data_IF_744484171249
#
_entry.id   IF_744484171249
#
_cell.length_a   1.000
_cell.length_b   1.000
_cell.length_c   1.000
_cell.angle_alpha   90.00
_cell.angle_beta   90.00
_cell.angle_gamma   90.00
#
_symmetry.space_group_name_H-M   'P 1'
#
loop_
_entity.id
_entity.type
_entity.pdbx_description
1 polymer ?
#
# COMPACT_ATOMS: atom_id res chain seq x y z
N UNK A 1 9.08 3.98 28.94
CA UNK A 1 8.48 3.28 27.85
C UNK A 1 9.08 2.74 26.58
N UNK A 2 9.35 1.72 26.00
CA UNK A 2 9.78 1.32 25.33
C UNK A 2 9.09 2.59 23.95
N UNK A 3 9.62 2.62 22.71
CA UNK A 3 9.55 3.52 21.01
C UNK A 3 9.02 2.20 20.54
N UNK A 4 7.82 1.95 19.74
CA UNK A 4 7.72 1.23 19.00
C UNK A 4 8.83 1.47 17.67
N UNK A 5 9.73 0.50 17.10
CA UNK A 5 10.28 0.57 15.86
C UNK A 5 10.22 -0.68 15.49
N UNK A 6 9.79 -0.48 14.13
CA UNK A 6 9.24 -1.87 13.04
C UNK A 6 10.94 -2.36 12.56
N UNK A 7 11.83 -2.98 13.57
CA UNK A 7 13.07 -3.71 13.42
C UNK A 7 12.22 -4.95 12.59
N UNK A 8 11.31 -5.05 12.05
CA UNK A 8 10.88 -6.31 11.30
C UNK A 8 11.85 -6.60 10.06
N UNK A 9 11.88 -8.34 9.58
CA UNK A 9 12.90 -8.50 8.45
C UNK A 9 11.91 -8.57 7.33
N UNK A 10 12.43 -8.15 6.33
CA UNK A 10 11.73 -7.80 5.22
C UNK A 10 10.53 -9.33 4.85
N UNK A 11 9.52 -8.61 4.33
CA UNK A 11 8.73 -9.76 3.73
C UNK A 11 9.37 -10.68 2.85
N UNK A 12 8.49 -11.98 2.36
CA UNK A 12 9.29 -12.98 1.62
C UNK A 12 8.74 -11.92 0.21
N UNK A 13 9.48 -12.80 -0.88
CA UNK A 13 9.59 -12.04 -2.24
C UNK A 13 9.42 -13.13 -3.38
N UNK A 14 8.86 -13.31 -4.39
CA UNK A 14 9.28 -14.01 -5.54
C UNK A 14 9.21 -13.79 -6.56
N UNK A 15 9.76 -13.66 -7.82
CA UNK A 15 9.93 -13.18 -9.25
C UNK A 15 10.95 -12.16 -9.33
N UNK A 16 10.32 -11.33 -8.98
CA UNK A 16 10.88 -9.90 -9.11
C UNK A 16 11.47 -9.36 -7.75
N UNK A 17 12.65 -8.36 -7.71
CA UNK A 17 13.16 -7.56 -7.12
C UNK A 17 14.17 -6.53 -7.37
N UNK A 18 14.42 -5.68 -6.64
CA UNK A 18 14.88 -3.88 -7.26
C UNK A 18 15.99 -4.43 -8.16
N UNK A 19 16.99 -5.42 -7.25
CA UNK A 19 18.38 -5.89 -7.89
C UNK A 19 18.68 -6.54 -9.51
N UNK A 20 17.56 -7.14 -10.00
CA UNK A 20 17.07 -7.69 -11.08
C UNK A 20 15.90 -7.13 -11.29
N UNK A 21 15.40 -5.71 -11.30
CA UNK A 21 14.66 -5.12 -12.35
C UNK A 21 15.22 -4.44 -13.39
N UNK A 22 15.02 -5.20 -15.14
CA UNK A 22 15.29 -4.00 -16.01
C UNK A 22 14.84 -2.84 -15.81
N UNK A 23 15.93 -1.96 -16.71
CA UNK A 23 15.71 -0.51 -16.16
C UNK A 23 14.34 0.11 -17.38
N UNK A 24 13.64 0.74 -17.32
CA UNK A 24 13.06 1.58 -17.98
C UNK A 24 13.28 1.77 -19.49
N UNK A 25 14.20 2.17 -19.64
CA UNK A 25 14.97 2.10 -20.95
C UNK A 25 15.24 0.91 -22.13
N UNK A 26 14.96 -0.42 -20.98
CA UNK A 26 15.14 -1.32 -21.56
C UNK A 26 14.04 -2.49 -21.25
N UNK A 27 13.07 -1.85 -20.49
CA UNK A 27 12.14 -2.88 -19.75
C UNK A 27 11.40 -3.19 -21.42
N UNK A 28 10.96 -5.06 -21.43
CA UNK A 28 10.22 -4.63 -22.33
C UNK A 28 8.39 -5.97 -22.40
N UNK A 29 7.95 -5.14 -23.50
CA UNK A 29 6.18 -5.01 -22.67
C UNK A 29 6.25 -6.79 -22.78
N UNK A 30 6.42 -7.73 -22.96
CA UNK A 30 6.21 -9.62 -22.45
C UNK A 30 6.69 -9.71 -21.04
N UNK A 31 7.84 -8.98 -20.93
CA UNK A 31 8.11 -8.39 -19.18
C UNK A 31 6.90 -7.97 -18.24
N UNK A 32 6.11 -6.87 -18.41
CA UNK A 32 5.51 -6.46 -18.09
C UNK A 32 4.19 -6.63 -17.83
N UNK A 33 3.55 -7.45 -19.39
CA UNK A 33 2.86 -8.22 -19.21
C UNK A 33 2.47 -9.06 -17.95
N UNK A 34 3.73 -9.54 -18.07
CA UNK A 34 3.81 -11.15 -17.05
C UNK A 34 4.08 -10.46 -16.19
N UNK A 35 4.59 -9.55 -15.68
CA UNK A 35 4.37 -8.99 -13.94
C UNK A 35 2.77 -8.68 -13.87
N UNK A 36 1.64 -8.12 -14.58
CA UNK A 36 0.51 -8.15 -14.53
C UNK A 36 0.07 -9.11 -14.17
N UNK A 37 0.06 -9.86 -15.06
CA UNK A 37 -0.75 -11.37 -14.91
C UNK A 37 -0.43 -12.05 -13.37
N UNK A 38 0.54 -11.87 -12.97
CA UNK A 38 1.37 -12.67 -11.66
C UNK A 38 0.36 -11.89 -10.15
N UNK A 39 0.09 -10.59 -10.66
CA UNK A 39 -0.57 -9.86 -9.55
C UNK A 39 -1.84 -9.76 -9.63
N UNK A 40 -2.50 -10.84 -11.01
CA UNK A 40 -3.58 -10.58 -11.00
C UNK A 40 -4.35 -11.68 -9.72
N UNK A 41 -5.31 -10.88 -9.38
CA UNK A 41 -6.26 -10.86 -7.90
C UNK A 41 -7.95 -12.08 -8.68
N UNK A 42 -8.23 -11.65 -9.87
CA UNK A 42 -9.06 -11.98 -10.51
C UNK A 42 -8.59 -13.05 -11.67
N UNK A 43 -9.20 -14.30 -12.05
CA UNK A 43 -8.99 -14.39 -13.55
C UNK A 43 -9.96 -13.65 -14.74
N UNK A 44 -10.43 -13.06 -14.44
CA UNK A 44 -11.65 -12.13 -15.33
C UNK A 44 -10.88 -11.69 -16.34
N UNK A 45 -11.19 -11.57 -18.00
CA UNK A 45 -10.82 -11.10 -18.81
C UNK A 45 -11.50 -10.31 -18.89
N UNK A 46 -12.57 -9.53 -18.34
CA UNK A 46 -12.51 -7.75 -17.94
C UNK A 46 -11.67 -6.90 -17.56
N UNK A 47 -11.80 -5.89 -17.84
CA UNK A 47 -11.23 -4.53 -17.03
C UNK A 47 -11.26 -4.75 -15.57
N UNK A 48 -9.62 -4.86 -14.87
CA UNK A 48 -9.53 -4.67 -13.54
C UNK A 48 -8.38 -3.80 -13.26
N UNK A 49 -9.32 -2.92 -12.25
CA UNK A 49 -7.66 -2.32 -11.34
C UNK A 49 -8.12 -3.00 -10.42
N UNK A 50 -6.47 -3.40 -9.88
CA UNK A 50 -6.08 -3.62 -7.94
C UNK A 50 -5.36 -2.42 -7.63
N UNK A 51 -5.78 -1.79 -6.59
CA UNK A 51 -4.86 -0.10 -5.93
C UNK A 51 -4.03 -1.09 -4.84
N UNK A 52 -2.87 -1.02 -4.55
CA UNK A 52 -2.13 -1.01 -3.50
C UNK A 52 -1.40 0.39 -3.09
N UNK A 53 -0.40 -0.03 -1.57
CA UNK A 53 0.28 0.96 -1.11
C UNK A 53 1.67 0.63 -0.92
N UNK A 54 2.45 1.41 -1.75
CA UNK A 54 4.08 1.34 -1.24
C UNK A 54 4.47 2.54 -0.40
N UNK A 55 4.78 2.38 1.08
CA UNK A 55 4.60 3.43 1.84
C UNK A 55 3.80 4.38 2.17
N UNK A 56 3.19 5.66 2.12
CA UNK A 56 2.43 6.56 1.79
C UNK A 56 2.18 6.85 -0.17
N UNK A 57 2.54 6.00 -0.87
CA UNK A 57 2.67 6.34 -2.08
C UNK A 57 1.43 5.15 -2.89
N UNK A 58 0.34 5.55 -3.36
CA UNK A 58 -0.05 4.66 -4.36
C UNK A 58 0.44 4.23 -5.42
N UNK A 59 -0.24 2.63 -5.62
CA UNK A 59 -0.26 1.78 -6.57
C UNK A 59 -1.22 1.25 -7.23
N UNK A 60 -1.27 1.72 -8.96
CA UNK A 60 -2.25 0.79 -9.37
C UNK A 60 -1.64 -0.04 -10.57
N UNK A 61 -2.22 -0.84 -10.43
CA UNK A 61 -2.46 -2.22 -11.35
C UNK A 61 -3.24 -2.22 -12.61
N UNK A 62 -3.20 -2.14 -13.26
CA UNK A 62 -3.91 -2.15 -14.62
C UNK A 62 -4.16 -3.35 -15.51
N UNK A 63 -5.24 -4.25 -15.38
CA UNK A 63 -5.49 -5.20 -16.22
C UNK A 63 -6.42 -5.17 -17.37
N UNK A 64 -6.18 -5.04 -18.45
CA UNK A 64 -7.33 -5.20 -19.35
C UNK A 64 -7.90 -4.39 -19.68
N UNK A 65 -7.24 -2.88 -19.03
CA UNK A 65 -8.07 -1.33 -19.66
C UNK A 65 -8.57 -1.56 -21.07
N UNK A 66 -10.00 -1.14 -21.13
CA UNK A 66 -10.89 -1.25 -22.86
C UNK A 66 -10.69 0.37 -23.20
N UNK A 67 -10.29 0.89 -23.71
CA UNK A 67 -11.10 1.96 -24.62
C UNK A 67 -11.09 1.96 -25.79
N UNK A 68 -11.47 3.07 -26.75
CA UNK A 68 -11.95 3.15 -28.04
C UNK A 68 -10.29 3.21 -28.81
N UNK A 69 -9.06 3.02 -28.18
CA UNK A 69 -8.14 3.55 -28.85
C UNK A 69 -7.23 1.87 -28.80
N UNK A 70 -7.59 0.90 -27.79
CA UNK A 70 -6.60 -0.04 -27.88
C UNK A 70 -7.19 -0.76 -26.11
N UNK A 71 -6.09 -1.86 -25.71
CA UNK A 71 -6.03 -2.29 -24.50
C UNK A 71 -4.96 -1.94 -23.88
N UNK A 72 -5.04 -1.73 -22.90
CA UNK A 72 -3.77 -1.88 -21.92
C UNK A 72 -3.49 -2.51 -20.71
N UNK A 73 -2.35 -2.90 -20.41
CA UNK A 73 -1.97 -3.65 -19.66
C UNK A 73 -0.77 -2.57 -18.37
N UNK A 74 -0.47 -2.37 -17.04
CA UNK A 74 0.86 -2.01 -16.46
C UNK A 74 0.55 -1.57 -15.47
N UNK A 75 1.66 -0.38 -14.85
CA UNK A 75 1.56 0.02 -13.40
C UNK A 75 1.34 1.66 -13.33
N UNK A 76 0.73 2.31 -12.21
CA UNK A 76 0.97 3.62 -12.51
C UNK A 76 1.13 3.68 -10.50
N UNK A 77 2.73 4.16 -10.21
CA UNK A 77 2.93 4.94 -9.36
C UNK A 77 2.38 6.38 -9.07
N UNK A 78 1.77 7.15 -7.73
CA UNK A 78 1.11 8.01 -7.82
C UNK A 78 2.17 8.22 -6.44
N UNK A 79 2.82 9.47 -6.67
CA UNK A 79 3.55 9.93 -5.43
C UNK A 79 3.11 11.70 -5.18
N UNK A 80 2.35 11.25 -3.66
CA UNK A 80 1.54 12.73 -3.35
C UNK A 80 2.17 13.56 -3.85
N UNK A 81 1.49 15.07 -4.13
CA UNK A 81 1.94 16.18 -4.42
C UNK A 81 3.82 16.42 -5.38
N UNK A 82 4.03 15.58 -5.65
CA UNK A 82 5.30 15.15 -6.50
C UNK A 82 4.97 14.82 -7.80
N UNK A 83 4.44 13.93 -8.18
CA UNK A 83 4.71 13.39 -9.83
C UNK A 83 3.93 11.78 -9.43
N UNK A 84 3.59 11.76 -10.87
CA UNK A 84 2.88 10.22 -11.52
C UNK A 84 3.96 9.33 -12.58
N UNK A 85 4.43 8.38 -12.19
CA UNK A 85 4.98 7.67 -13.32
C UNK A 85 4.12 6.27 -13.15
N UNK A 86 3.83 6.35 -15.05
CA UNK A 86 3.17 5.17 -15.52
C UNK A 86 3.72 4.59 -16.33
N UNK A 87 3.91 3.11 -16.03
CA UNK A 87 4.51 2.05 -17.25
C UNK A 87 3.80 1.48 -17.78
N UNK A 88 3.23 1.40 -19.24
CA UNK A 88 2.26 0.66 -19.65
C UNK A 88 2.45 -0.14 -20.85
N UNK A 89 1.84 -0.85 -21.29
CA UNK A 89 1.57 -1.82 -22.58
C UNK A 89 0.47 -1.03 -23.31
N UNK A 90 0.33 -1.21 -24.38
CA UNK A 90 -0.62 -0.19 -25.14
C UNK A 90 -0.62 -1.13 -26.21
N UNK A 91 -1.62 -2.10 -26.42
CA UNK A 91 -2.33 -2.71 -27.51
C UNK A 91 -3.20 -1.78 -28.42
N UNK A 92 -2.75 -1.51 -29.57
CA UNK A 92 -3.87 -0.30 -30.44
C UNK A 92 -4.74 -1.00 -31.08
N UNK A 93 -6.08 -0.97 -31.34
CA UNK A 93 -7.34 -1.48 -31.93
C UNK A 93 -7.20 -0.93 -33.24
N UNK A 94 -6.79 -1.86 -34.18
CA UNK A 94 -6.71 -1.53 -35.80
C UNK A 94 -7.50 -2.41 -35.98
N UNK A 95 -8.63 -1.04 -37.03
CA UNK A 95 -10.03 -1.98 -38.05
C UNK A 95 -9.41 -3.47 -38.80
N UNK A 96 -10.05 -4.18 -38.76
CA UNK A 96 -9.83 -5.35 -38.97
C UNK A 96 -9.70 -5.24 -40.85
N UNK A 97 -9.82 -3.95 -41.46
CA UNK A 97 -9.81 -3.98 -43.20
C UNK A 97 -8.14 -3.81 -43.01
N UNK A 98 -7.53 -2.98 -41.92
CA UNK A 98 -5.90 -2.64 -41.91
C UNK A 98 -5.29 -3.51 -41.69
N UNK A 99 -5.81 -4.18 -40.67
CA UNK A 99 -4.83 -5.85 -40.49
C UNK A 99 -4.84 -6.82 -41.86
N UNK A 100 -5.64 -6.74 -41.98
CA UNK A 100 -5.42 -7.14 -43.43
C UNK A 100 -4.38 -6.88 -44.51
N UNK A 101 -4.99 -5.62 -44.99
CA UNK A 101 -4.03 -4.92 -46.02
C UNK A 101 -2.71 -4.24 -45.25
N UNK A 102 -2.43 -5.44 -44.50
CA UNK A 102 -1.10 -4.74 -44.07
C UNK A 102 -0.43 -5.81 -43.39
N UNK A 103 -1.09 -7.14 -43.86
CA UNK A 103 -0.86 -8.73 -43.57
C UNK A 103 -0.50 -9.21 -42.65
N UNK A 104 -0.63 -8.03 -41.46
CA UNK A 104 -0.76 -8.91 -39.83
C UNK A 104 -1.55 -9.20 -39.12
N UNK A 105 -1.39 -10.43 -38.66
CA UNK A 105 -1.88 -11.49 -38.02
C UNK A 105 -2.41 -10.33 -36.68
N UNK A 106 -1.65 -9.55 -35.97
CA UNK A 106 -1.96 -8.88 -34.81
C UNK A 106 -1.72 -7.21 -34.17
N UNK A 107 -2.25 -6.90 -33.61
CA UNK A 107 -2.24 -4.98 -33.40
C UNK A 107 -0.85 -5.07 -33.55
N UNK A 108 -0.41 -3.80 -33.08
CA UNK A 108 1.15 -3.36 -32.66
C UNK A 108 0.97 -2.79 -31.39
N UNK A 109 1.45 -3.42 -30.37
CA UNK A 109 1.47 -3.25 -28.99
C UNK A 109 2.61 -2.30 -29.00
N UNK A 110 2.65 -0.92 -27.85
CA UNK A 110 3.78 -0.86 -27.61
C UNK A 110 3.98 -0.17 -25.97
N UNK A 111 5.11 -0.12 -25.58
CA UNK A 111 5.35 0.06 -24.33
C UNK A 111 5.47 1.34 -24.26
N UNK A 112 4.43 2.22 -23.16
CA UNK A 112 4.37 3.57 -23.04
C UNK A 112 5.14 3.60 -21.16
N UNK A 113 5.99 4.68 -21.17
CA UNK A 113 6.23 4.95 -19.82
C UNK A 113 6.19 6.75 -20.38
N UNK A 114 5.25 7.15 -19.28
CA UNK A 114 5.00 8.95 -18.63
C UNK A 114 5.71 8.88 -17.13
N UNK A 115 5.72 10.33 -17.16
CA UNK A 115 5.63 10.97 -15.93
C UNK A 115 4.89 12.50 -15.91
N UNK A 116 3.61 12.53 -15.05
CA UNK A 116 3.67 14.06 -15.03
C UNK A 116 4.07 14.33 -13.99
N UNK A 117 4.34 15.75 -13.71
CA UNK A 117 4.46 16.55 -12.16
C UNK A 117 3.26 16.69 -11.29
N UNK A 118 2.59 16.42 -10.11
CA UNK A 118 1.51 16.84 -9.48
C UNK A 118 1.77 17.90 -8.42
N UNK A 119 0.55 18.35 -7.80
CA UNK A 119 0.87 19.41 -7.48
C UNK A 119 0.62 21.04 -7.78
N UNK A 120 1.41 21.93 -6.84
CA UNK A 120 1.23 23.28 -7.68
C UNK A 120 2.45 23.71 -9.14
N UNK A 121 2.96 22.88 -9.43
CA UNK A 121 3.85 22.73 -10.63
C UNK A 121 3.67 21.99 -11.83
N UNK A 122 1.83 21.51 -11.78
CA UNK A 122 1.45 21.03 -13.27
C UNK A 122 2.10 20.94 -14.22
N UNK A 123 2.96 19.87 -14.69
CA UNK A 123 3.60 19.87 -16.56
C UNK A 123 2.92 18.60 -17.58
N UNK A 124 2.76 18.87 -18.47
CA UNK A 124 2.51 18.56 -19.35
C UNK A 124 2.46 16.64 -19.36
N UNK A 125 2.32 16.05 -19.33
CA UNK A 125 2.57 14.35 -19.55
C UNK A 125 3.75 14.40 -20.77
N UNK A 126 4.82 13.93 -19.93
CA UNK A 126 6.24 13.46 -20.51
C UNK A 126 6.57 11.92 -20.70
N UNK A 127 7.23 11.46 -21.89
CA UNK A 127 7.50 10.17 -22.20
C UNK A 127 9.04 10.39 -21.40
N UNK A 128 9.58 9.31 -20.92
CA UNK A 128 10.61 9.06 -20.73
C UNK A 128 11.34 8.72 -21.07
N UNK A 129 11.19 8.11 -22.60
CA UNK A 129 12.10 8.35 -23.40
C UNK A 129 13.20 9.50 -23.87
N UNK A 130 12.32 10.66 -23.97
CA UNK A 130 12.39 12.41 -24.31
C UNK A 130 12.76 12.80 -22.85
N UNK A 131 13.03 12.64 -22.00
CA UNK A 131 13.41 13.21 -20.46
C UNK A 131 15.13 13.61 -20.75
N UNK A 132 15.15 14.70 -20.81
CA UNK A 132 16.49 15.45 -20.63
C UNK A 132 16.78 15.10 -19.28
N UNK A 133 16.62 15.24 -18.31
CA UNK A 133 16.71 15.51 -17.19
C UNK A 133 17.15 14.34 -16.23
N UNK A 134 18.45 14.11 -16.43
CA UNK A 134 19.19 12.90 -15.54
C UNK A 134 18.56 12.78 -14.13
N UNK A 135 18.50 13.48 -13.10
CA UNK A 135 18.21 13.80 -11.46
C UNK A 135 17.11 13.06 -11.64
N UNK A 136 15.74 13.37 -12.54
CA UNK A 136 14.64 13.14 -12.32
C UNK A 136 14.32 11.59 -13.02
N UNK A 137 15.55 11.48 -13.79
CA UNK A 137 15.49 9.66 -14.66
C UNK A 137 15.47 8.54 -13.52
N UNK A 138 17.16 9.51 -12.39
CA UNK A 138 17.39 8.46 -11.53
C UNK A 138 16.39 8.25 -10.68
N UNK A 139 15.59 8.80 -10.20
CA UNK A 139 14.46 8.79 -9.39
C UNK A 139 13.49 7.76 -9.69
N UNK A 140 13.13 8.30 -11.03
CA UNK A 140 12.06 7.20 -11.60
C UNK A 140 12.55 5.57 -12.20
N UNK A 141 14.05 5.31 -12.05
CA UNK A 141 14.36 4.26 -12.23
C UNK A 141 14.76 3.34 -10.77
N UNK A 142 14.28 4.17 -9.67
CA UNK A 142 15.15 3.89 -8.55
C UNK A 142 13.01 3.82 -7.73
N UNK A 143 12.38 3.90 -8.29
CA UNK A 143 10.93 3.73 -8.15
C UNK A 143 10.26 2.76 -9.03
N UNK A 144 11.29 2.45 -9.65
CA UNK A 144 10.63 1.65 -10.67
C UNK A 144 11.56 0.14 -10.11
N UNK A 145 12.45 0.21 -9.17
CA UNK A 145 13.24 -0.43 -9.14
C UNK A 145 12.64 -0.74 -7.79
N UNK A 146 12.33 -0.12 -7.13
CA UNK A 146 11.16 -0.26 -5.51
C UNK A 146 9.81 -0.69 -6.35
N UNK A 147 9.37 -0.83 -7.12
CA UNK A 147 7.97 -1.14 -7.62
C UNK A 147 8.10 -2.68 -7.08
N UNK A 148 9.72 -2.45 -8.03
CA UNK A 148 10.05 -4.41 -8.71
C UNK A 148 10.17 -5.23 -6.78
N UNK A 149 10.62 -4.52 -5.82
CA UNK A 149 10.62 -5.16 -4.53
C UNK A 149 8.83 -5.56 -4.26
N UNK A 150 8.43 -4.28 -4.17
CA UNK A 150 6.99 -4.51 -3.75
C UNK A 150 6.03 -5.42 -4.82
N UNK A 151 6.19 -5.38 -5.80
CA UNK A 151 5.52 -6.63 -6.58
C UNK A 151 6.07 -8.06 -6.44
N UNK A 152 7.32 -8.00 -6.01
CA UNK A 152 7.78 -9.43 -5.63
C UNK A 152 7.63 -9.92 -4.25
N UNK A 153 7.00 -8.92 -3.46
CA UNK A 153 6.23 -9.51 -2.06
C UNK A 153 4.75 -9.52 -2.35
N UNK A 154 3.96 -8.92 -3.23
CA UNK A 154 2.82 -9.23 -3.70
C UNK A 154 2.55 -10.40 -4.30
N UNK A 155 3.22 -10.82 -5.01
CA UNK A 155 3.33 -12.18 -5.80
C UNK A 155 3.47 -13.31 -4.92
N UNK A 156 4.27 -13.20 -3.84
CA UNK A 156 4.19 -14.13 -2.82
C UNK A 156 2.99 -14.44 -2.07
N UNK A 157 2.92 -13.46 -1.50
CA UNK A 157 1.73 -13.28 -0.60
C UNK A 157 0.16 -13.47 -1.14
N UNK A 158 0.29 -13.59 -3.15
CA UNK A 158 -0.89 -14.44 -3.39
C UNK A 158 -0.60 -15.78 -3.76
N UNK A 159 0.23 -16.11 -4.13
CA UNK A 159 0.42 -17.49 -4.43
C UNK A 159 0.62 -18.37 -3.23
N UNK A 160 0.64 -17.84 -2.44
CA UNK A 160 0.86 -18.52 -0.89
C UNK A 160 -0.67 -18.56 0.17
N UNK A 161 -1.35 -17.76 -0.41
CA UNK A 161 -2.64 -17.65 0.37
C UNK A 161 -3.21 -16.67 1.30
N UNK A 162 -1.95 -15.70 0.89
CA UNK A 162 -1.83 -14.66 1.96
C UNK A 162 -1.64 -14.63 3.21
N UNK A 163 -0.59 -15.51 3.42
CA UNK A 163 -0.27 -15.44 4.95
C UNK A 163 -0.45 -14.52 6.13
N UNK A 164 -0.06 -13.37 5.52
CA UNK A 164 0.23 -12.43 6.46
C UNK A 164 -1.65 -11.72 6.52
N UNK A 165 -2.13 -11.61 5.99
CA UNK A 165 -3.52 -11.32 5.74
C UNK A 165 -3.67 -12.27 6.97
N UNK A 166 -3.89 -13.58 6.39
CA UNK A 166 -4.51 -14.91 7.23
C UNK A 166 -4.10 -14.24 8.56
N UNK A 167 -3.09 -14.16 9.18
CA UNK A 167 -2.84 -14.16 10.51
C UNK A 167 -3.31 -12.33 11.28
N UNK A 168 -3.30 -11.51 9.97
CA UNK A 168 -4.26 -10.42 11.07
C UNK A 168 -5.72 -10.68 11.02
N UNK A 169 -6.28 -11.35 10.14
CA UNK A 169 -7.74 -12.30 10.25
C UNK A 169 -8.03 -12.92 11.76
N UNK A 170 -6.68 -13.71 12.17
CA UNK A 170 -6.46 -14.56 13.61
C UNK A 170 -6.64 -13.56 14.69
N UNK A 171 -6.02 -12.34 14.32
CA UNK A 171 -5.95 -11.68 15.38
C UNK A 171 -7.22 -10.75 15.36
N UNK A 172 -7.73 -10.02 14.60
CA UNK A 172 -8.53 -9.44 14.78
C UNK A 172 -9.88 -9.65 14.28
N UNK A 173 -10.52 -10.67 15.50
CA UNK A 173 -11.86 -11.30 15.66
C UNK A 173 -12.94 -9.79 16.15
N UNK A 174 -14.46 -9.98 15.69
CA UNK A 174 -14.83 -9.16 16.67
C UNK A 174 -14.80 -8.66 17.50
N UNK A 175 -14.59 -9.82 18.52
CA UNK A 175 -14.77 -10.09 19.83
C UNK A 175 -13.39 -9.09 20.58
N UNK A 176 -12.28 -9.91 20.27
CA UNK A 176 -10.91 -8.87 20.62
C UNK A 176 -11.44 -7.42 19.99
N UNK A 177 -11.60 -6.90 19.48
CA UNK A 177 -11.55 -5.55 18.73
C UNK A 177 -12.47 -4.92 20.08
N UNK A 178 -13.95 -5.59 20.12
CA UNK A 178 -14.47 -4.85 21.36
C UNK A 178 -14.01 -4.61 22.24
N UNK A 179 -12.89 -5.98 22.51
CA UNK A 179 -12.38 -5.98 24.05
C UNK A 179 -11.09 -4.90 23.82
N UNK A 180 -10.70 -4.29 23.17
CA UNK A 180 -9.48 -3.39 22.26
C UNK A 180 -10.04 -2.05 22.79
N UNK A 181 -11.15 -1.60 22.29
CA UNK A 181 -11.75 -0.55 22.36
C UNK A 181 -12.76 -0.30 23.64
N UNK A 182 -12.99 -1.37 24.83
CA UNK A 182 -13.45 -1.20 25.58
C UNK A 182 -12.46 -1.29 26.48
N UNK A 183 -10.81 -1.28 26.46
CA UNK A 183 -9.93 -1.70 27.45
C UNK A 183 -9.51 -0.34 28.60
N UNK A 184 -9.80 -0.79 29.28
CA UNK A 184 -9.98 0.49 30.73
C UNK A 184 -8.98 1.63 31.22
N UNK A 185 -8.18 1.81 30.08
CA UNK A 185 -7.11 2.59 29.77
C UNK A 185 -7.08 3.87 29.23
N UNK A 186 -8.35 3.49 28.75
CA UNK A 186 -8.97 4.60 27.76
C UNK A 186 -9.81 5.81 28.37
N UNK A 187 -10.11 4.84 29.88
CA UNK A 187 -11.36 5.89 30.73
C UNK A 187 -10.28 6.48 31.74
N UNK A 188 -9.05 5.89 32.03
CA UNK A 188 -7.72 6.24 33.21
C UNK A 188 -7.45 7.56 32.80
N UNK A 189 -7.44 7.31 31.07
CA UNK A 189 -6.16 8.38 30.88
C UNK A 189 -6.76 9.66 30.08
N UNK A 190 -6.41 10.65 30.37
CA UNK A 190 -6.50 12.19 29.39
C UNK A 190 -6.46 11.56 28.21
N UNK A 191 -7.93 11.51 26.79
CA UNK A 191 -8.09 11.09 25.81
C UNK A 191 -7.45 12.94 24.58
N UNK A 192 -6.88 12.07 23.53
CA UNK A 192 -6.74 13.56 22.48
C UNK A 192 -8.20 12.77 21.42
N UNK A 193 -8.40 14.14 20.84
CA UNK A 193 -8.73 13.74 19.75
C UNK A 193 -8.55 13.41 18.36
N UNK A 194 -8.69 13.20 17.52
CA UNK A 194 -8.54 13.45 16.00
C UNK A 194 -9.85 12.51 15.16
N UNK A 195 -10.34 13.26 14.42
CA UNK A 195 -11.75 13.45 13.90
C UNK A 195 -12.91 12.56 15.05
N UNK A 196 -13.47 11.21 14.24
CA UNK A 196 -14.27 10.46 15.13
C UNK A 196 -13.61 9.60 16.21
N UNK A 197 -11.98 9.49 15.99
CA UNK A 197 -11.51 8.79 17.26
C UNK A 197 -10.91 9.46 18.72
N UNK A 198 -10.66 8.94 19.42
CA UNK A 198 -10.30 9.40 20.85
C UNK A 198 -8.87 8.53 21.37
N UNK A 199 -7.97 8.82 21.58
CA UNK A 199 -7.02 7.98 22.29
C UNK A 199 -5.75 9.04 22.85
N UNK A 200 -5.06 7.86 23.14
CA UNK A 200 -3.53 8.63 24.08
C UNK A 200 -2.04 8.25 23.61
N UNK A 201 -1.28 8.58 23.64
CA UNK A 201 0.04 8.25 23.07
C UNK A 201 0.42 7.53 24.07
N UNK A 202 1.21 6.10 23.63
CA UNK A 202 2.07 5.52 24.62
C UNK A 202 3.52 5.26 23.89
N UNK A 203 4.32 5.82 24.04
CA UNK A 203 5.69 6.28 23.75
C UNK A 203 5.10 7.21 21.97
N UNK A 204 5.84 6.67 21.14
CA UNK A 204 5.67 7.39 19.47
C UNK A 204 4.80 6.43 18.87
N UNK A 205 3.93 5.86 19.71
CA UNK A 205 2.24 4.89 18.90
C UNK A 205 1.18 5.61 19.75
N UNK A 206 0.45 6.00 18.87
CA UNK A 206 -1.05 7.02 19.03
C UNK A 206 -2.07 6.22 18.81
N UNK A 207 -2.85 5.06 19.73
CA UNK A 207 -3.78 4.17 20.13
C UNK A 207 -4.93 4.97 20.84
N UNK A 208 -5.71 5.24 19.27
CA UNK A 208 -7.27 5.68 19.96
C UNK A 208 -8.31 4.63 18.95
N UNK A 209 -9.42 4.74 19.91
CA UNK A 209 -10.98 4.29 19.71
C UNK A 209 -11.60 5.07 18.94
N UNK A 210 -13.00 4.60 18.14
CA UNK A 210 -14.17 4.50 17.91
C UNK A 210 -15.12 3.85 18.65
N UNK A 211 -16.04 4.26 19.10
CA UNK A 211 -17.48 3.77 19.63
C UNK A 211 -18.54 3.55 18.59
N UNK A 212 -18.35 4.37 17.50
CA UNK A 212 -19.57 4.42 16.55
C UNK A 212 -20.19 3.08 15.91
N UNK A 213 -20.56 3.14 15.03
CA UNK A 213 -21.72 1.45 14.56
C UNK A 213 -20.63 0.58 14.77
N UNK A 214 -19.95 0.84 14.11
CA UNK A 214 -18.68 -0.28 14.37
C UNK A 214 -17.71 0.28 15.02
N UNK A 215 -17.40 -0.78 16.32
CA UNK A 215 -16.30 -0.26 16.99
C UNK A 215 -15.10 -0.36 16.15
N UNK A 216 -13.73 0.10 16.25
CA UNK A 216 -12.72 0.75 15.39
C UNK A 216 -11.62 1.13 16.36
N UNK A 217 -10.10 0.31 15.66
CA UNK A 217 -9.11 1.00 16.89
C UNK A 217 -8.12 1.48 15.54
N UNK A 218 -7.62 2.79 15.88
CA UNK A 218 -6.70 3.56 15.13
C UNK A 218 -5.15 3.26 15.60
N UNK A 219 -4.00 2.92 15.11
CA UNK A 219 -2.91 3.32 15.67
C UNK A 219 -1.75 4.14 14.10
N UNK A 220 -1.66 4.78 14.82
CA UNK A 220 -0.76 5.70 14.36
C UNK A 220 0.58 5.93 14.80
N UNK A 221 1.57 6.14 14.27
CA UNK A 221 3.16 5.66 14.86
C UNK A 221 4.07 7.36 14.37
N UNK A 222 4.83 7.00 15.00
CA UNK A 222 6.45 8.39 14.09
C UNK A 222 7.55 7.49 14.29
N UNK A 223 8.02 7.59 13.19
CA UNK A 223 9.97 7.03 13.29
C UNK A 223 10.37 7.47 14.16
N UNK A 224 12.13 7.39 14.00
CA UNK A 224 13.04 7.69 15.19
C UNK A 224 13.40 9.44 14.59
N UNK A 225 12.82 9.55 13.23
CA UNK A 225 12.99 11.01 12.92
C UNK A 225 11.42 12.05 13.21
N UNK A 226 11.09 11.40 14.27
CA UNK A 226 9.36 11.84 14.69
C UNK A 226 8.64 12.32 13.37
N UNK A 227 8.52 11.54 12.74
CA UNK A 227 7.77 11.99 11.29
C UNK A 227 6.61 10.96 10.99
N UNK A 228 5.37 11.30 11.12
CA UNK A 228 4.22 10.72 11.05
C UNK A 228 4.07 9.69 9.62
N UNK A 229 4.44 8.56 10.33
CA UNK A 229 4.15 6.91 9.02
C UNK A 229 2.50 7.02 9.02
N UNK A 230 2.83 5.97 7.76
CA UNK A 230 1.26 5.72 7.61
C UNK A 230 0.20 4.90 8.38
N UNK A 231 -0.65 5.12 9.00
CA UNK A 231 -1.30 4.70 10.34
C UNK A 231 -2.35 3.66 9.55
N UNK A 232 -3.37 2.91 10.68
CA UNK A 232 -3.81 1.79 10.40
C UNK A 232 -5.07 1.97 11.18
N UNK A 233 -6.33 1.83 10.58
CA UNK A 233 -7.72 1.33 11.35
C UNK A 233 -7.98 -0.58 11.26
N UNK A 234 -8.13 -0.56 12.31
CA UNK A 234 -8.68 -1.82 12.43
C UNK A 234 -10.25 -1.86 12.72
N UNK A 235 -11.13 -2.52 12.16
CA UNK A 235 -12.19 -2.65 12.01
C UNK A 235 -13.08 -3.66 11.73
N UNK A 236 -14.76 -4.03 12.36
CA UNK A 236 -15.01 -5.15 11.80
C UNK A 236 -16.32 -4.38 11.24
N UNK A 237 -17.01 -5.10 10.25
CA UNK A 237 -17.76 -4.26 9.25
C UNK A 237 -18.63 -5.66 8.22
N UNK A 238 -19.93 -5.72 8.43
CA UNK A 238 -21.19 -6.72 8.08
C UNK A 238 -20.89 -6.71 6.72
N UNK A 239 -20.73 -8.31 6.46
CA UNK A 239 -20.94 -8.68 4.77
C UNK A 239 -21.63 -8.16 4.43
N UNK A 240 -22.05 -7.77 2.92
CA UNK A 240 -22.79 -7.32 2.65
C UNK A 240 -24.46 -8.43 2.24
N UNK A 241 -24.02 -9.48 2.79
CA UNK A 241 -25.13 -10.52 2.26
C UNK A 241 -25.85 -11.47 3.58
N UNK A 242 -24.70 -11.21 4.66
CA UNK A 242 -24.90 -12.23 5.94
C UNK A 242 -25.11 -11.73 7.27
N UNK A 243 -24.41 -9.98 7.29
CA UNK A 243 -24.90 -9.96 8.76
C UNK A 243 -23.38 -10.14 9.57
N UNK A 244 -22.55 -11.67 9.38
CA UNK A 244 -21.29 -11.76 9.95
C UNK A 244 -20.35 -10.21 9.41
N UNK A 245 -19.71 -10.56 10.74
CA UNK A 245 -18.57 -9.11 10.48
C UNK A 245 -17.69 -9.57 10.01
N UNK A 246 -16.98 -9.19 9.50
CA UNK A 246 -15.56 -9.39 8.58
C UNK A 246 -14.58 -8.35 9.14
N UNK A 247 -12.99 -8.73 9.45
CA UNK A 247 -12.17 -7.93 9.60
C UNK A 247 -11.92 -6.93 8.56
N UNK A 248 -11.75 -5.66 8.72
CA UNK A 248 -11.62 -4.88 7.71
C UNK A 248 -10.13 -4.21 8.23
N UNK A 249 -9.15 -4.02 7.74
CA UNK A 249 -8.09 -3.43 7.45
C UNK A 249 -7.86 -1.75 6.63
N UNK A 250 -7.79 -0.71 7.17
CA UNK A 250 -7.88 0.32 6.41
C UNK A 250 -5.92 0.69 6.65
N UNK A 251 -5.41 1.67 5.79
CA UNK A 251 -4.17 1.99 5.21
C UNK A 251 -4.65 3.89 5.70
N UNK A 252 -3.55 4.76 6.41
CA UNK A 252 -4.20 5.82 6.13
C UNK A 252 -2.83 6.78 6.02
N UNK A 253 -2.48 6.91 4.61
CA UNK A 253 -1.25 7.05 4.13
C UNK A 253 -0.88 8.60 4.84
N UNK A 254 -1.72 9.83 5.40
CA UNK A 254 -1.22 10.89 6.24
C UNK A 254 -2.32 11.24 7.27
N UNK A 255 -1.85 11.80 8.14
CA UNK A 255 -2.24 12.40 9.55
C UNK A 255 -3.60 13.39 8.55
N UNK A 256 -4.94 13.43 8.86
CA UNK A 256 -5.73 14.54 8.15
C UNK A 256 -6.71 13.66 6.97
N UNK A 257 -6.01 12.62 5.97
CA UNK A 257 -6.28 12.23 4.73
C UNK A 257 -7.61 11.25 5.32
N UNK A 258 -8.32 10.71 4.17
CA UNK A 258 -9.65 9.44 4.33
C UNK A 258 -8.31 8.33 4.16
N UNK A 259 -9.23 6.92 5.05
CA UNK A 259 -8.91 5.77 4.84
C UNK A 259 -8.85 4.89 3.91
N UNK A 260 -8.35 4.31 3.39
CA UNK A 260 -8.62 3.16 2.20
C UNK A 260 -7.93 2.02 2.43
N UNK A 261 -9.13 0.93 2.20
CA UNK A 261 -8.92 -0.36 2.19
C UNK A 261 -7.24 -0.80 1.87
N UNK A 262 -6.98 -1.35 2.84
CA UNK A 262 -5.84 -2.76 2.55
C UNK A 262 -5.58 -4.12 1.44
N UNK A 263 -5.01 -4.08 1.55
CA UNK A 263 -5.40 -5.71 0.18
C UNK A 263 -4.74 -6.87 1.21
N UNK A 264 -4.85 -8.05 0.92
CA UNK A 264 -4.14 -8.94 1.53
C UNK A 264 -2.90 -9.61 0.24
N UNK A 265 -2.21 -8.90 -0.47
CA UNK A 265 -0.91 -9.04 -0.63
C UNK A 265 -0.38 -7.09 -0.51
N UNK A 266 -1.01 -6.70 0.01
CA UNK A 266 0.31 -5.29 0.58
C UNK A 266 1.04 -5.72 1.48
N UNK A 267 2.00 -6.63 0.95
CA UNK A 267 3.08 -7.38 2.54
C UNK A 267 3.42 -6.31 3.57
N UNK A 268 4.20 -5.31 3.06
CA UNK A 268 4.86 -4.54 3.72
C UNK A 268 4.20 -4.21 5.16
N UNK A 269 3.24 -3.40 4.48
CA UNK A 269 1.62 -2.82 5.15
C UNK A 269 0.96 -3.49 6.34
N UNK A 270 0.80 -5.09 5.80
CA UNK A 270 0.51 -5.78 6.69
C UNK A 270 1.11 -6.83 7.49
N UNK A 271 2.73 -6.54 7.55
CA UNK A 271 3.86 -6.42 8.05
C UNK A 271 3.82 -5.53 9.54
N UNK A 272 4.02 -4.61 8.84
CA UNK A 272 3.71 -3.18 10.30
C UNK A 272 2.50 -3.37 10.71
N UNK A 273 1.60 -3.27 10.00
CA UNK A 273 0.00 -3.05 10.47
C UNK A 273 -0.15 -4.33 11.95
N UNK A 274 0.30 -5.94 11.34
CA UNK A 274 0.59 -6.72 12.20
C UNK A 274 1.31 -6.27 13.53
N UNK A 275 2.66 -6.06 13.39
CA UNK A 275 3.32 -5.53 14.35
C UNK A 275 2.95 -4.17 15.71
N UNK A 276 2.43 -3.30 14.88
CA UNK A 276 1.36 -2.10 15.59
C UNK A 276 0.44 -2.59 16.50
N UNK A 277 -0.41 -3.37 15.90
CA UNK A 277 -1.22 -4.07 16.63
C UNK A 277 -0.84 -5.17 17.67
N UNK A 278 -0.05 -5.65 18.07
CA UNK A 278 0.38 -6.75 18.70
C UNK A 278 1.03 -5.71 19.97
N UNK A 279 2.21 -4.53 19.59
CA UNK A 279 2.52 -3.55 20.05
C UNK A 279 1.45 -3.04 21.24
N UNK A 280 0.16 -2.60 20.38
CA UNK A 280 -0.70 -1.59 20.83
C UNK A 280 -1.51 -2.73 21.91
N UNK A 281 -1.82 -4.44 21.63
CA UNK A 281 -2.74 -5.11 22.45
C UNK A 281 -1.50 -5.35 23.73
N UNK A 282 -0.26 -5.38 23.74
CA UNK A 282 -0.29 -5.63 25.16
C UNK A 282 -0.13 -4.17 26.16
N UNK A 283 -0.09 -2.79 25.38
CA UNK A 283 -0.49 -1.90 26.39
C UNK A 283 -1.95 -1.95 26.87
N UNK A 284 -3.21 -2.46 25.81
CA UNK A 284 -4.44 -2.44 25.72
C UNK A 284 -5.04 -3.35 26.63
N UNK A 285 -4.16 -4.66 26.97
CA UNK A 285 -4.44 -5.68 27.80
C UNK A 285 -3.65 -5.75 29.06
N UNK A 286 -3.09 -5.02 29.45
CA UNK A 286 -1.82 -4.38 30.47
C UNK A 286 -0.78 -5.86 30.46
N UNK A 287 -0.91 -5.99 29.68
CA UNK A 287 0.36 -7.33 29.50
C UNK A 287 1.87 -6.52 28.81
N UNK A 288 2.69 -5.90 29.59
CA UNK A 288 3.98 -5.76 28.94
C UNK A 288 4.62 -6.00 27.55
N UNK A 289 4.55 -5.21 26.27
CA UNK A 289 5.30 -5.29 25.29
C UNK A 289 6.15 -6.28 25.85
N UNK A 290 6.31 -7.86 24.58
CA UNK A 290 7.44 -8.41 24.50
C UNK A 290 8.85 -7.61 24.55
N UNK A 291 9.44 -7.74 25.62
CA UNK A 291 10.79 -7.26 25.93
C UNK A 291 11.55 -7.55 24.83
N UNK A 292 12.30 -6.71 24.16
CA UNK A 292 13.00 -6.45 22.95
C UNK A 292 14.31 -5.59 23.89
N UNK A 293 15.03 -5.76 24.13
CA UNK A 293 16.59 -4.44 25.31
C UNK A 293 16.84 -3.78 24.29
N UNK A 294 16.76 -2.64 24.32
CA UNK A 294 18.05 -1.54 24.54
C UNK A 294 18.16 -0.16 24.64
N UNK A 295 18.68 0.62 25.82
CA UNK A 295 19.44 1.97 25.43
C UNK A 295 18.61 3.19 25.57
N UNK A 296 18.87 3.66 26.40
CA UNK A 296 18.35 5.09 27.06
C UNK A 296 18.95 6.09 26.01
N UNK A 297 18.17 7.14 25.82
CA UNK A 297 18.20 8.71 25.63
C UNK A 297 17.68 9.27 26.14
N UNK A 298 17.74 10.79 26.84
CA UNK A 298 16.96 11.59 27.40
C UNK A 298 16.07 12.52 26.42
N UNK A 299 14.77 13.02 26.74
CA UNK A 299 14.51 13.56 26.04
C UNK A 299 14.15 15.22 26.18
N UNK A 300 14.35 16.01 25.36
CA UNK A 300 13.89 17.38 25.15
C UNK A 300 13.03 17.32 23.91
N UNK A 301 11.93 17.32 24.05
CA UNK A 301 10.57 18.10 22.89
C UNK A 301 10.85 19.57 22.96
N UNK A 302 10.94 20.23 21.39
CA UNK A 302 10.58 21.27 21.36
C UNK A 302 9.36 21.02 20.74
N UNK A 303 8.42 22.05 21.59
CA UNK A 303 7.16 22.13 20.36
C UNK A 303 6.97 22.94 18.72
N UNK A 304 6.81 22.05 18.18
CA UNK A 304 6.29 22.57 16.69
C UNK A 304 5.60 21.37 16.02
#
# INVERSE_FOLDING_TARGET
MQAFSPALPAPQSLYYSAGEAHSLETLQEKSLCDMVEDIKVTHSDKEHYITGWMGADSVVVIHNYHEKRGTSNGFVLTKENQYRLSVQSIAFRIPKLILWLSFRRNPRTMMLITYNTLGELVSPLMQYRNMTDKPVKLKLEQDWQALNDYIGMACWQLENGSPLWGQLQQALTPDALAGYVNAPVFSEKRLQKDGEFEGFWAGNVFIARCLGPYPALQLLWRDEDNQMQPGYIYTAVPETRGGVLLPSLRIRPHRGDKSYLLNAFDAQHLHHARSLLSFAQGILTGMSPPLVEMMDRPDTLTDL
#
